data_IF_103770711405
#
_entry.id   IF_103770711405
#
_cell.length_a   1.000
_cell.length_b   1.000
_cell.length_c   1.000
_cell.angle_alpha   90.00
_cell.angle_beta   90.00
_cell.angle_gamma   90.00
#
_symmetry.space_group_name_H-M   'P 1'
#
loop_
_entity.id
_entity.type
_entity.pdbx_description
1 polymer ?
#
# COMPACT_ATOMS: atom_id res chain seq x y z
N UNK A 1 -1.29 -6.57 8.67
CA UNK A 1 -1.04 -6.85 6.93
C UNK A 1 -1.77 -6.61 6.56
N UNK A 2 -1.42 -6.12 5.20
CA UNK A 2 -1.90 -4.62 4.02
C UNK A 2 -1.80 -5.57 2.57
N UNK A 3 -2.58 -5.15 1.64
CA UNK A 3 -2.82 -5.18 0.56
C UNK A 3 -3.65 -4.35 -0.39
N UNK A 4 -2.95 -4.11 -1.32
CA UNK A 4 -3.74 -2.97 -2.59
C UNK A 4 -4.04 -3.80 -3.99
N UNK A 5 -5.07 -4.48 -4.00
CA UNK A 5 -5.21 -5.16 -5.46
C UNK A 5 -5.04 -4.53 -6.50
N UNK A 6 -6.12 -3.42 -6.62
CA UNK A 6 -5.81 -2.17 -7.87
C UNK A 6 -4.65 -1.22 -7.66
N UNK A 7 -3.83 -1.63 -8.00
CA UNK A 7 -2.47 -0.12 -7.54
C UNK A 7 -3.13 1.25 -7.56
N UNK A 8 -3.09 1.87 -6.24
CA UNK A 8 -3.38 3.08 -6.03
C UNK A 8 -4.74 3.55 -5.09
N UNK A 9 -5.36 2.23 -5.27
CA UNK A 9 -6.77 2.40 -4.70
C UNK A 9 -6.36 2.13 -2.82
N UNK A 10 -7.01 1.99 -2.04
CA UNK A 10 -7.49 2.34 -0.76
C UNK A 10 -6.80 0.71 -0.19
N UNK A 11 -5.51 0.89 0.64
CA UNK A 11 -5.05 -0.46 1.32
C UNK A 11 -6.23 -1.51 2.22
N UNK A 12 -6.00 -2.26 2.14
CA UNK A 12 -7.26 -3.59 2.61
C UNK A 12 -6.07 -4.49 3.29
N UNK A 13 -6.76 -4.81 4.76
CA UNK A 13 -5.87 -5.14 5.75
C UNK A 13 -6.64 -7.06 5.75
N UNK A 14 -6.17 -7.84 5.38
CA UNK A 14 -6.32 -9.51 5.37
C UNK A 14 -5.68 -10.27 6.47
N UNK A 15 -6.15 -10.90 6.73
CA UNK A 15 -5.83 -11.60 8.31
C UNK A 15 -5.06 -12.90 7.87
N UNK A 16 -4.72 -12.69 6.55
CA UNK A 16 -3.78 -13.65 5.73
C UNK A 16 -3.65 -13.84 4.69
N UNK A 17 -2.44 -13.57 4.20
CA UNK A 17 -1.78 -13.36 2.89
C UNK A 17 -0.81 -14.81 2.09
N UNK A 18 -1.06 -14.85 0.96
CA UNK A 18 -0.12 -15.95 0.54
C UNK A 18 1.15 -15.03 -0.13
N UNK A 19 2.57 -15.08 0.50
CA UNK A 19 3.46 -14.84 -0.35
C UNK A 19 3.97 -16.03 -1.14
N UNK A 20 4.30 -15.67 -2.50
CA UNK A 20 5.95 -16.40 -3.61
C UNK A 20 6.72 -15.30 -3.49
N UNK A 21 7.81 -16.53 -4.86
CA UNK A 21 8.93 -15.40 -5.00
C UNK A 21 9.13 -14.02 -5.07
N UNK A 22 8.15 -14.37 -6.22
CA UNK A 22 8.32 -12.66 -6.73
C UNK A 22 6.93 -11.43 -6.75
N UNK A 23 5.72 -12.04 -5.76
CA UNK A 23 4.52 -11.49 -5.21
C UNK A 23 3.82 -12.34 -4.03
N UNK A 24 3.56 -10.79 -3.36
CA UNK A 24 2.81 -11.00 -2.41
C UNK A 24 1.43 -11.31 -3.21
N UNK A 25 0.29 -12.37 -3.22
CA UNK A 25 -0.36 -12.91 -4.23
C UNK A 25 -1.60 -12.04 -3.90
N UNK A 26 -2.21 -11.55 -4.97
CA UNK A 26 -3.35 -10.31 -5.67
C UNK A 26 -3.22 -8.91 -4.76
N UNK A 27 -1.74 -8.76 -4.94
CA UNK A 27 -1.42 -7.31 -4.38
C UNK A 27 -0.79 -7.02 -5.89
N UNK A 28 -1.43 -5.81 -5.92
CA UNK A 28 -1.53 -4.85 -7.20
C UNK A 28 -1.16 -6.07 -9.02
N UNK A 29 -2.12 -6.55 -8.80
CA UNK A 29 -2.69 -7.49 -9.85
C UNK A 29 -3.47 -6.68 -11.12
N UNK A 30 -3.76 -5.59 -10.68
CA UNK A 30 -4.95 -4.26 -11.32
C UNK A 30 -4.34 -3.34 -11.21
N UNK A 31 -4.33 -2.80 -12.53
CA UNK A 31 -4.48 -0.81 -12.60
C UNK A 31 -5.30 -0.35 -13.39
N UNK A 32 -4.74 0.88 -13.46
CA UNK A 32 -5.36 1.71 -14.37
C UNK A 32 -4.60 2.48 -15.49
N UNK A 33 -4.76 2.45 -16.46
CA UNK A 33 -4.02 3.24 -17.86
C UNK A 33 -4.83 4.25 -18.20
N UNK A 34 -3.96 5.11 -18.47
CA UNK A 34 -4.53 6.73 -19.45
C UNK A 34 -3.65 6.82 -20.89
N UNK A 35 -4.31 7.92 -21.60
CA UNK A 35 -3.73 7.77 -22.75
C UNK A 35 -2.56 9.07 -22.17
N UNK A 36 -1.19 9.07 -22.77
CA UNK A 36 -0.25 9.95 -22.47
C UNK A 36 0.62 10.25 -23.92
N UNK A 37 0.45 11.20 -24.45
CA UNK A 37 1.10 11.68 -25.84
C UNK A 37 0.47 10.59 -26.72
N UNK A 38 1.37 9.52 -27.51
CA UNK A 38 1.39 8.59 -28.13
C UNK A 38 1.44 7.05 -27.42
N UNK A 39 1.16 6.90 -26.16
CA UNK A 39 1.38 5.61 -25.57
C UNK A 39 0.46 5.60 -24.14
N UNK A 40 0.17 4.55 -23.87
CA UNK A 40 -0.30 4.22 -22.64
C UNK A 40 0.94 4.77 -21.21
N UNK A 41 0.29 4.77 -20.49
CA UNK A 41 1.24 5.23 -19.19
C UNK A 41 0.14 4.63 -17.91
N UNK A 42 0.71 3.91 -17.31
CA UNK A 42 -0.29 3.54 -16.03
C UNK A 42 -0.30 4.64 -14.61
N UNK A 43 -1.58 4.78 -14.26
CA UNK A 43 -1.78 6.01 -13.45
C UNK A 43 -0.93 5.93 -12.20
N UNK A 44 -0.53 6.99 -11.97
CA UNK A 44 0.21 7.55 -10.65
C UNK A 44 -0.07 8.11 -9.28
N UNK A 45 -0.21 7.35 -8.44
CA UNK A 45 -1.22 7.52 -7.19
C UNK A 45 -1.05 8.80 -6.93
N UNK A 46 0.62 9.75 -7.19
CA UNK A 46 0.77 10.89 -6.62
C UNK A 46 -0.17 11.95 -7.40
N UNK A 47 -0.84 11.31 -8.36
CA UNK A 47 -0.93 12.22 -9.90
C UNK A 47 -2.63 12.16 -9.58
N UNK A 48 -3.05 10.99 -9.30
CA UNK A 48 -4.14 10.55 -8.74
C UNK A 48 -4.79 10.42 -7.73
N UNK A 49 -4.42 11.36 -6.45
CA UNK A 49 -5.05 10.70 -5.25
C UNK A 49 -6.03 10.30 -4.81
N UNK A 50 -7.31 10.77 -5.95
CA UNK A 50 -8.37 10.57 -5.42
C UNK A 50 -8.56 8.86 -5.34
N UNK A 51 -7.81 8.22 -6.04
CA UNK A 51 -7.90 7.00 -6.00
C UNK A 51 -7.60 5.97 -4.96
N UNK A 52 -6.71 6.84 -4.05
CA UNK A 52 -6.71 6.55 -2.44
C UNK A 52 -8.18 6.10 -1.88
N UNK A 53 -9.59 6.73 -2.24
CA UNK A 53 -10.66 6.44 -1.82
C UNK A 53 -11.46 5.09 -2.26
N UNK A 54 -10.92 4.58 -3.54
CA UNK A 54 -11.49 2.86 -4.04
C UNK A 54 -11.05 2.72 -3.42
N UNK A 55 -12.29 1.88 -2.82
CA UNK A 55 -12.17 0.33 -2.26
C UNK A 55 -11.92 -1.11 -3.30
N UNK A 56 -10.59 -1.75 -2.99
CA UNK A 56 -10.34 -2.93 -4.06
C UNK A 56 -9.92 -3.99 -3.00
N UNK A 57 -10.96 -5.23 -3.59
CA UNK A 57 -10.22 -6.80 -3.02
C UNK A 57 -11.08 -7.87 -4.12
N UNK A 58 -9.71 -8.38 -3.54
CA UNK A 58 -9.93 -9.60 -4.77
C UNK A 58 -10.74 -10.62 -3.84
N UNK A 59 -11.46 -11.37 -4.47
CA UNK A 59 -12.23 -12.51 -3.90
C UNK A 59 -11.15 -13.84 -4.55
N UNK A 60 -12.18 -15.12 -4.20
CA UNK A 60 -11.40 -16.46 -4.48
C UNK A 60 -12.00 -16.76 -5.92
N UNK A 61 -10.96 -17.08 -6.74
CA UNK A 61 -11.13 -16.70 -8.39
C UNK A 61 -10.60 -15.72 -9.11
N UNK A 62 -10.16 -14.83 -8.52
CA UNK A 62 -9.70 -13.26 -8.96
C UNK A 62 -10.12 -12.45 -9.28
N UNK A 63 -11.72 -12.44 -8.93
CA UNK A 63 -12.40 -11.67 -9.14
C UNK A 63 -12.48 -10.34 -8.25
N UNK A 64 -12.28 -9.16 -8.81
CA UNK A 64 -12.11 -7.81 -8.06
C UNK A 64 -13.68 -7.35 -8.28
N UNK A 65 -13.75 -7.38 -6.52
CA UNK A 65 -14.52 -5.91 -6.27
C UNK A 65 -14.28 -5.06 -6.10
N UNK A 66 -14.52 -3.66 -6.52
CA UNK A 66 -14.59 -2.28 -6.39
C UNK A 66 -15.24 -1.84 -6.17
N UNK A 67 -15.25 -0.71 -5.42
CA UNK A 67 -16.49 -0.10 -4.73
C UNK A 67 -15.75 1.60 -4.65
N UNK A 68 -16.45 2.43 -5.32
CA UNK A 68 -16.05 3.64 -5.72
C UNK A 68 -16.73 4.73 -4.17
N UNK A 69 -16.08 5.80 -4.22
CA UNK A 69 -16.32 6.89 -2.87
C UNK A 69 -17.87 7.45 -2.91
N UNK A 70 -18.69 7.27 -4.22
CA UNK A 70 -20.16 7.63 -4.38
C UNK A 70 -21.33 5.91 -4.29
N UNK A 71 -20.45 5.07 -3.75
CA UNK A 71 -21.09 3.87 -3.73
C UNK A 71 -21.25 2.91 -4.54
N UNK A 72 -20.95 3.30 -5.86
CA UNK A 72 -20.96 2.33 -6.87
C UNK A 72 -19.60 1.22 -6.49
N UNK A 73 -20.71 -0.19 -7.21
CA UNK A 73 -19.93 -1.13 -6.50
C UNK A 73 -19.97 -1.94 -7.93
N UNK A 74 -19.11 -3.03 -8.47
CA UNK A 74 -18.56 -3.47 -9.80
C UNK A 74 -17.97 -4.85 -9.12
N UNK A 75 -18.28 -5.43 -9.58
CA UNK A 75 -17.64 -7.15 -10.03
C UNK A 75 -16.76 -7.20 -11.55
N UNK A 76 -15.62 -7.17 -11.21
CA UNK A 76 -14.79 -7.61 -12.27
C UNK A 76 -13.97 -9.14 -12.87
N UNK A 77 -14.35 -9.85 -13.21
CA UNK A 77 -14.21 -11.08 -13.52
C UNK A 77 -12.96 -11.55 -14.50
N UNK A 78 -12.28 -10.69 -14.81
CA UNK A 78 -10.97 -10.30 -15.25
C UNK A 78 -10.94 -10.85 -16.65
N UNK A 79 -11.88 -11.31 -17.01
CA UNK A 79 -12.32 -11.49 -18.54
C UNK A 79 -11.45 -10.15 -19.63
N UNK A 80 -10.38 -10.33 -20.58
CA UNK A 80 -9.53 -9.39 -20.88
C UNK A 80 -9.73 -9.14 -22.35
N UNK A 81 -9.70 -8.27 -23.47
CA UNK A 81 -9.79 -8.45 -25.06
C UNK A 81 -8.25 -7.94 -25.53
N UNK A 82 -7.40 -7.50 -25.14
CA UNK A 82 -6.13 -7.38 -26.18
C UNK A 82 -4.96 -7.19 -24.77
N UNK A 83 -4.04 -7.28 -25.28
CA UNK A 83 -2.79 -6.88 -24.48
C UNK A 83 -2.40 -5.40 -25.14
N UNK A 84 -1.68 -4.11 -24.07
CA UNK A 84 -1.08 -3.54 -24.15
C UNK A 84 0.45 -3.20 -23.85
N UNK A 85 1.34 -1.97 -23.96
CA UNK A 85 2.16 -1.68 -23.13
C UNK A 85 1.94 -0.94 -22.76
N UNK A 86 2.32 -0.30 -21.42
CA UNK A 86 2.25 0.68 -20.69
C UNK A 86 3.48 1.54 -20.48
N UNK A 87 3.71 2.21 -20.24
CA UNK A 87 4.70 2.94 -19.55
C UNK A 87 4.66 3.21 -18.11
N UNK A 88 5.67 2.73 -17.14
CA UNK A 88 5.70 3.03 -15.89
C UNK A 88 7.04 3.25 -15.09
N UNK A 89 7.11 4.76 -14.44
CA UNK A 89 8.29 4.96 -14.23
C UNK A 89 9.64 4.54 -15.30
N UNK A 90 9.36 4.64 -16.46
CA UNK A 90 10.74 4.47 -17.07
C UNK A 90 10.54 2.61 -17.90
N UNK A 91 10.07 2.13 -17.59
CA UNK A 91 9.86 0.98 -17.87
C UNK A 91 8.63 0.24 -18.46
N UNK A 92 8.55 -0.62 -19.94
CA UNK A 92 7.50 -0.90 -20.00
C UNK A 92 6.62 -1.92 -19.25
N UNK A 93 5.37 -2.03 -19.34
CA UNK A 93 4.53 -2.95 -18.07
C UNK A 93 3.62 -3.54 -19.42
N UNK A 94 3.54 -4.60 -19.78
CA UNK A 94 2.89 -5.38 -20.28
C UNK A 94 1.41 -5.46 -19.06
N UNK A 95 0.32 -5.41 -20.02
CA UNK A 95 -0.77 -5.47 -19.25
C UNK A 95 -2.23 -5.69 -20.24
N UNK A 96 -3.44 -6.35 -20.16
CA UNK A 96 -4.10 -6.38 -20.39
C UNK A 96 -5.71 -5.82 -20.17
N UNK A 97 -6.09 -5.12 -21.14
CA UNK A 97 -7.11 -4.44 -21.06
C UNK A 97 -8.60 -5.70 -20.57
N UNK A 98 -9.25 -4.92 -19.41
CA UNK A 98 -10.37 -5.16 -19.42
C UNK A 98 -11.47 -3.74 -19.09
N UNK A 99 -11.88 -4.39 -20.72
CA UNK A 99 -13.05 -3.12 -20.20
C UNK A 99 -14.52 -3.21 -19.55
N UNK A 100 -15.06 -2.20 -19.37
CA UNK A 100 -16.31 -2.57 -18.43
C UNK A 100 -16.80 -1.07 -18.04
N UNK A 101 -18.03 -1.09 -17.54
CA UNK A 101 -18.62 0.07 -16.99
C UNK A 101 -17.50 0.99 -15.80
N UNK A 102 -17.10 0.31 -15.14
CA UNK A 102 -15.72 0.71 -14.01
C UNK A 102 -14.74 1.56 -15.24
N UNK A 103 -14.89 1.42 -16.42
CA UNK A 103 -13.77 2.37 -16.80
C UNK A 103 -14.51 4.06 -17.25
N UNK A 104 -16.15 4.16 -17.16
CA UNK A 104 -16.33 5.50 -17.44
C UNK A 104 -16.65 6.00 -16.22
N UNK A 105 -16.70 5.22 -14.98
CA UNK A 105 -16.56 5.47 -13.70
C UNK A 105 -15.63 6.00 -12.50
N UNK A 106 -14.45 5.65 -13.29
CA UNK A 106 -13.32 5.81 -12.58
C UNK A 106 -12.83 6.65 -13.55
N UNK A 107 -13.30 7.03 -14.94
CA UNK A 107 -13.15 8.18 -15.69
C UNK A 107 -13.48 8.97 -14.80
N UNK A 108 -14.62 9.47 -14.80
CA UNK A 108 -15.39 10.11 -14.08
C UNK A 108 -14.78 11.03 -12.69
N UNK A 109 -14.50 9.80 -11.92
CA UNK A 109 -14.33 10.27 -10.14
C UNK A 109 -12.57 10.35 -10.61
N UNK A 110 -11.74 10.05 -11.54
CA UNK A 110 -10.41 10.61 -11.97
C UNK A 110 -10.31 12.02 -12.34
N UNK A 111 -11.54 12.77 -13.16
CA UNK A 111 -11.70 13.79 -14.05
C UNK A 111 -10.89 13.58 -15.65
N UNK A 112 -10.42 12.63 -15.99
CA UNK A 112 -9.61 11.83 -17.18
C UNK A 112 -9.84 10.77 -17.69
N UNK A 113 -9.90 10.08 -18.98
CA UNK A 113 -9.72 8.68 -19.66
C UNK A 113 -8.83 8.12 -19.02
N UNK A 114 -9.22 7.07 -18.00
CA UNK A 114 -8.92 5.88 -17.82
C UNK A 114 -9.29 4.07 -18.38
N UNK A 115 -8.68 3.22 -18.43
CA UNK A 115 -8.96 2.16 -18.74
C UNK A 115 -8.47 1.06 -17.70
N UNK A 116 -8.86 -0.03 -17.03
CA UNK A 116 -8.94 -1.03 -16.15
C UNK A 116 -8.28 -1.98 -16.77
N UNK A 117 -6.85 -2.59 -16.36
CA UNK A 117 -5.91 -3.80 -16.72
C UNK A 117 -5.33 -4.64 -15.87
N UNK A 118 -5.32 -5.72 -16.05
CA UNK A 118 -4.47 -6.69 -15.00
C UNK A 118 -3.09 -6.23 -15.96
N UNK A 119 -1.98 -6.68 -14.52
CA UNK A 119 -0.53 -7.43 -15.03
C UNK A 119 -0.65 -8.58 -15.40
N UNK A 120 0.50 -8.69 -16.35
CA UNK A 120 0.93 -9.72 -16.70
C UNK A 120 1.98 -10.90 -16.13
N UNK A 121 2.75 -10.03 -15.52
CA UNK A 121 3.82 -10.78 -14.23
C UNK A 121 3.59 -9.93 -13.19
N UNK A 122 3.35 -10.47 -11.79
CA UNK A 122 3.27 -10.10 -11.04
C UNK A 122 4.88 -9.05 -10.65
N UNK A 123 4.06 -8.33 -9.84
CA UNK A 123 5.57 -7.08 -9.56
C UNK A 123 5.43 -6.19 -10.72
N UNK A 124 5.15 -6.43 -11.87
CA UNK A 124 5.03 -5.83 -13.08
C UNK A 124 4.76 -3.95 -12.53
N UNK A 125 3.74 -3.92 -11.93
CA UNK A 125 3.51 -2.11 -11.49
C UNK A 125 3.99 -1.74 -9.56
N UNK A 126 5.31 -2.73 -9.40
CA UNK A 126 5.80 -2.63 -8.03
C UNK A 126 6.79 -1.86 -8.06
N UNK A 127 7.10 -0.89 -7.18
CA UNK A 127 8.15 -0.15 -7.87
C UNK A 127 9.22 -0.79 -6.47
N UNK A 128 9.65 -1.74 -5.91
CA UNK A 128 10.61 -2.03 -5.11
C UNK A 128 10.42 -3.94 -4.97
N UNK A 129 11.06 -4.30 -3.49
CA UNK A 129 10.56 -5.47 -3.39
C UNK A 129 9.34 -6.07 -3.00
N UNK A 130 8.86 -7.42 -2.96
CA UNK A 130 7.52 -7.68 -3.29
C UNK A 130 7.42 -7.43 -2.03
N UNK A 131 7.78 -7.67 -0.88
CA UNK A 131 7.40 -7.15 0.80
C UNK A 131 7.93 -6.07 1.19
N UNK A 132 7.11 -4.97 1.42
CA UNK A 132 7.48 -4.35 2.17
C UNK A 132 7.01 -4.51 4.21
N UNK A 133 7.65 -3.93 4.93
CA UNK A 133 8.17 -4.31 6.37
C UNK A 133 7.96 -2.78 6.90
N UNK A 134 7.12 -2.61 7.72
CA UNK A 134 7.20 -1.25 8.80
C UNK A 134 6.99 -1.96 10.24
N UNK A 135 7.90 -0.89 11.29
CA UNK A 135 7.27 -1.49 12.61
C UNK A 135 6.79 -0.35 13.68
N UNK A 136 6.08 -1.24 14.05
CA UNK A 136 4.79 -0.31 15.36
C UNK A 136 5.52 0.56 15.88
N UNK A 137 6.93 0.62 16.36
CA UNK A 137 7.96 1.74 17.26
C UNK A 137 8.34 2.68 16.42
N UNK A 138 8.32 2.55 14.67
CA UNK A 138 8.92 3.12 14.02
C UNK A 138 7.74 4.43 13.59
N UNK A 139 6.55 3.39 13.39
CA UNK A 139 4.92 4.49 13.04
C UNK A 139 4.78 5.48 14.20
N UNK A 140 4.51 4.83 15.42
CA UNK A 140 4.44 5.61 16.56
C UNK A 140 5.42 6.98 16.41
N UNK A 141 6.83 6.52 16.63
CA UNK A 141 7.74 7.81 16.48
C UNK A 141 7.52 8.81 15.36
N UNK A 142 6.63 8.06 14.14
CA UNK A 142 6.29 9.65 13.22
C UNK A 142 5.26 9.99 13.35
N UNK A 143 4.24 9.25 14.25
CA UNK A 143 3.19 10.32 14.91
C UNK A 143 3.65 10.85 15.45
N UNK A 144 4.01 10.82 16.65
CA UNK A 144 4.98 11.61 17.56
C UNK A 144 5.54 12.81 17.01
N UNK A 145 6.69 12.80 16.08
CA UNK A 145 6.98 14.04 15.16
C UNK A 145 5.74 14.61 14.82
N UNK A 146 4.72 13.98 14.11
CA UNK A 146 3.31 14.90 13.61
C UNK A 146 2.47 15.74 14.31
N UNK A 147 3.56 15.49 16.04
CA UNK A 147 2.17 16.36 16.83
C UNK A 147 1.32 15.39 17.73
N UNK A 148 1.34 14.15 17.72
CA UNK A 148 0.38 13.20 18.59
C UNK A 148 0.82 12.87 20.33
N UNK A 149 0.73 13.30 20.88
CA UNK A 149 0.98 13.30 21.92
C UNK A 149 0.31 11.66 22.79
N UNK A 150 1.57 11.17 23.10
CA UNK A 150 1.14 9.69 23.73
C UNK A 150 0.46 10.09 25.59
N UNK A 151 -0.74 9.44 25.41
CA UNK A 151 -1.70 9.75 26.24
C UNK A 151 -2.90 10.84 26.79
N UNK A 152 -3.79 10.84 26.09
CA UNK A 152 -4.90 11.13 26.45
C UNK A 152 -6.29 10.89 25.54
N UNK A 153 -6.47 9.62 26.64
CA UNK A 153 -7.10 8.50 26.15
C UNK A 153 -8.14 8.25 27.25
N UNK A 154 -8.24 8.90 28.58
CA UNK A 154 -9.07 8.75 29.52
C UNK A 154 -9.98 9.49 29.60
N UNK A 155 -10.72 10.12 29.49
CA UNK A 155 -11.75 11.01 29.68
C UNK A 155 -13.34 10.07 29.48
N UNK A 156 -13.52 9.70 30.65
CA UNK A 156 -14.92 9.20 30.46
C UNK A 156 -15.77 10.24 30.66
N UNK A 157 -16.40 9.90 29.09
CA UNK A 157 -17.49 10.50 28.80
C UNK A 157 -19.00 10.20 28.64
N UNK A 158 -19.87 9.99 29.45
CA UNK A 158 -20.94 9.35 29.18
C UNK A 158 -21.89 9.41 28.32
N UNK A 159 -22.10 9.20 26.92
CA UNK A 159 -22.91 10.28 25.98
C UNK A 159 -23.15 9.33 24.87
N UNK A 160 -24.13 8.73 24.68
CA UNK A 160 -24.88 8.27 23.36
C UNK A 160 -24.49 8.31 22.28
N UNK A 161 -23.61 7.51 21.21
CA UNK A 161 -22.97 7.58 20.03
C UNK A 161 -24.10 7.06 19.13
N UNK A 162 -24.67 7.96 18.66
CA UNK A 162 -25.67 7.90 17.49
C UNK A 162 -24.38 7.90 16.15
N UNK A 163 -24.54 7.54 15.25
CA UNK A 163 -23.70 8.07 13.97
C UNK A 163 -22.44 7.31 13.29
N UNK A 164 -22.73 6.35 12.48
CA UNK A 164 -21.97 6.10 11.13
C UNK A 164 -20.81 7.21 11.04
N UNK A 165 -19.47 7.77 12.13
CA UNK A 165 -18.49 9.07 12.13
C UNK A 165 -17.34 7.58 11.53
N UNK A 166 -16.53 8.05 10.36
CA UNK A 166 -14.89 7.68 10.23
C UNK A 166 -14.80 8.78 11.07
N UNK A 167 -14.65 8.21 12.36
CA UNK A 167 -13.48 9.07 13.95
C UNK A 167 -12.05 9.58 13.36
N UNK A 168 -11.64 9.51 12.15
CA UNK A 168 -10.02 9.98 11.38
C UNK A 168 -9.88 11.25 12.65
N UNK A 169 -9.20 11.02 13.93
CA UNK A 169 -8.48 11.71 14.52
C UNK A 169 -7.54 12.73 13.84
N UNK A 170 -7.77 14.36 13.51
CA UNK A 170 -7.24 14.85 12.52
C UNK A 170 -5.74 15.09 13.33
N UNK A 171 -4.60 14.81 13.03
CA UNK A 171 -3.53 15.02 13.36
C UNK A 171 -2.58 13.87 13.15
N UNK A 172 -2.86 12.18 13.31
CA UNK A 172 -2.31 11.54 13.29
C UNK A 172 -1.65 10.58 12.03
N UNK A 173 -0.69 10.20 12.23
CA UNK A 173 0.27 9.32 11.21
C UNK A 173 -0.29 8.19 11.67
N UNK A 174 -1.01 7.60 10.25
CA UNK A 174 -1.41 6.13 10.58
C UNK A 174 -0.21 5.46 9.23
N UNK A 175 -0.23 3.69 10.41
CA UNK A 175 0.65 2.92 9.07
C UNK A 175 0.11 3.07 8.06
N UNK A 176 -0.98 3.08 7.82
CA UNK A 176 -1.57 2.54 6.00
C UNK A 176 -1.24 3.90 5.05
N UNK A 177 -0.86 4.68 5.60
CA UNK A 177 0.38 5.86 4.62
C UNK A 177 1.22 5.14 4.20
N UNK A 178 1.52 4.37 4.87
CA UNK A 178 2.73 3.74 4.43
C UNK A 178 2.55 2.51 3.13
N UNK A 179 1.39 2.08 2.88
CA UNK A 179 1.05 1.18 2.49
C UNK A 179 1.84 -0.57 2.43
N UNK A 180 2.04 -0.67 3.88
CA UNK A 180 2.96 -2.03 3.87
C UNK A 180 2.76 -3.03 4.04
N UNK A 181 2.69 -4.13 3.62
CA UNK A 181 2.91 -5.28 3.51
C UNK A 181 2.79 -6.03 4.45
N UNK A 182 3.66 -5.22 5.89
CA UNK A 182 3.26 -5.87 7.27
C UNK A 182 3.84 -4.57 8.00
N UNK A 183 3.11 -4.94 8.93
CA UNK A 183 3.27 -4.05 10.55
C UNK A 183 3.71 -5.23 11.08
N UNK A 184 5.23 -4.68 11.36
CA UNK A 184 5.75 -5.69 12.32
C UNK A 184 5.42 -5.31 14.33
N UNK A 185 5.01 -5.45 14.76
CA UNK A 185 4.84 -5.32 16.47
C UNK A 185 6.40 -5.38 16.82
N UNK A 186 6.87 -4.64 17.69
CA UNK A 186 8.02 -4.24 18.05
C UNK A 186 8.28 -3.81 19.96
N UNK A 187 7.39 -4.37 20.50
CA UNK A 187 7.33 -4.17 21.48
C UNK A 187 9.06 -3.92 22.32
N UNK A 188 9.46 -2.46 23.08
CA UNK A 188 10.28 -2.21 23.89
C UNK A 188 11.59 -2.27 22.69
N UNK A 189 11.66 -1.76 21.69
CA UNK A 189 12.53 -1.87 20.37
C UNK A 189 12.67 -0.38 19.76
N UNK A 190 13.80 0.18 20.03
CA UNK A 190 13.51 1.61 19.65
C UNK A 190 13.29 2.20 18.24
N UNK A 191 12.59 3.46 17.67
CA UNK A 191 12.53 3.23 16.62
C UNK A 191 12.96 3.27 15.48
N UNK A 192 13.02 2.98 14.34
CA UNK A 192 13.83 2.53 13.33
C UNK A 192 15.39 1.60 13.65
N UNK A 193 15.12 1.20 14.55
CA UNK A 193 15.77 -0.57 14.55
C UNK A 193 16.24 -1.34 13.96
N UNK A 194 14.69 -1.74 12.72
CA UNK A 194 14.55 -2.37 11.79
C UNK A 194 15.48 -2.03 10.72
N UNK A 195 16.07 -0.67 10.79
CA UNK A 195 17.09 -0.29 9.57
C UNK A 195 18.49 -1.38 9.80
N UNK A 196 18.44 -2.01 10.78
CA UNK A 196 19.82 -2.69 11.17
C UNK A 196 19.69 -4.34 10.75
N UNK A 197 18.36 -4.62 10.77
CA UNK A 197 18.19 -5.74 9.99
C UNK A 197 18.12 -6.14 8.40
N UNK A 198 18.84 -4.74 7.55
CA UNK A 198 19.45 -4.98 6.67
C UNK A 198 20.10 -6.11 6.21
N UNK A 199 20.62 -7.06 5.27
CA UNK A 199 21.16 -8.24 5.15
C UNK A 199 20.42 -9.78 5.60
N UNK A 200 19.82 -9.24 6.64
CA UNK A 200 19.29 -10.29 7.74
C UNK A 200 18.11 -11.13 6.93
N UNK A 201 17.85 -12.24 7.57
CA UNK A 201 16.40 -13.16 7.56
C UNK A 201 15.24 -13.36 8.51
N UNK A 202 14.36 -12.81 8.09
CA UNK A 202 13.16 -12.79 9.11
C UNK A 202 12.31 -14.00 8.25
N UNK A 203 11.82 -14.81 9.42
CA UNK A 203 11.52 -15.82 9.37
C UNK A 203 9.50 -15.50 10.15
N UNK A 204 8.51 -15.51 9.16
CA UNK A 204 7.53 -14.84 9.48
C UNK A 204 6.37 -16.28 9.62
N UNK A 205 5.90 -17.01 10.31
CA UNK A 205 5.42 -18.17 10.50
C UNK A 205 6.20 -19.11 9.41
N UNK A 206 5.82 -19.72 8.36
CA UNK A 206 6.76 -20.46 7.60
C UNK A 206 7.44 -19.99 6.54
N UNK A 207 7.25 -18.87 6.22
CA UNK A 207 7.50 -17.79 5.29
C UNK A 207 9.41 -17.28 5.65
N UNK A 208 9.80 -16.93 4.75
CA UNK A 208 11.13 -16.73 4.84
C UNK A 208 11.61 -15.40 3.78
N UNK A 209 11.93 -14.41 4.65
CA UNK A 209 12.22 -13.38 3.73
C UNK A 209 13.68 -12.82 4.23
N UNK A 210 14.30 -12.49 2.90
CA UNK A 210 15.60 -11.35 3.10
C UNK A 210 15.38 -9.73 2.75
N UNK A 211 15.99 -9.25 3.92
CA UNK A 211 15.32 -7.85 4.42
C UNK A 211 16.51 -7.48 3.18
N UNK A 212 16.74 -6.63 1.95
CA UNK A 212 16.99 -5.98 1.26
C UNK A 212 17.89 -4.80 1.47
N UNK A 213 16.65 -4.05 1.84
CA UNK A 213 16.90 -2.48 1.74
C UNK A 213 15.99 -1.74 2.33
N UNK A 214 16.51 -0.29 3.09
CA UNK A 214 15.36 0.77 3.39
C UNK A 214 14.45 1.01 2.43
N UNK A 215 12.91 1.21 2.45
CA UNK A 215 12.50 1.35 1.46
C UNK A 215 12.28 2.93 1.21
N UNK A 216 12.66 3.33 0.16
CA UNK A 216 12.25 4.12 -0.31
C UNK A 216 10.80 4.98 -0.24
N UNK A 217 10.38 6.35 0.27
CA UNK A 217 9.02 6.59 0.08
C UNK A 217 9.18 7.61 -0.65
N UNK A 218 8.37 7.77 -0.95
CA UNK A 218 7.63 9.09 -2.56
C UNK A 218 6.31 9.86 -2.20
N UNK A 219 5.73 10.99 -2.50
CA UNK A 219 5.06 11.68 -1.98
C UNK A 219 3.63 11.24 -2.05
N UNK A 220 2.91 9.44 -2.03
CA UNK A 220 1.95 9.11 -1.80
C UNK A 220 1.59 8.94 -0.33
N UNK A 221 2.72 8.81 0.70
CA UNK A 221 2.52 8.97 1.99
C UNK A 221 2.05 9.86 2.65
N UNK A 222 1.81 11.22 1.84
CA UNK A 222 1.29 12.40 2.37
C UNK A 222 -0.09 12.37 1.85
N UNK A 223 -0.90 11.35 1.19
CA UNK A 223 -1.86 11.29 0.99
C UNK A 223 -3.10 10.73 2.17
N UNK A 224 -3.86 11.01 2.57
CA UNK A 224 -4.62 10.35 3.51
C UNK A 224 -5.32 9.33 3.55
N UNK A 225 -5.52 8.26 3.70
CA UNK A 225 -5.56 6.34 3.84
C UNK A 225 -7.16 7.04 3.38
N UNK A 226 -7.58 6.63 2.55
CA UNK A 226 -9.15 6.48 2.25
C UNK A 226 -10.08 7.59 1.93
N UNK A 227 -9.35 9.00 1.64
CA UNK A 227 -9.83 10.14 1.37
C UNK A 227 -9.44 10.25 -0.12
N UNK A 228 -8.16 10.36 -0.67
CA UNK A 228 -7.89 11.14 -1.87
C UNK A 228 -7.23 12.61 -1.47
N UNK A 229 -7.00 12.78 -0.70
CA UNK A 229 -6.89 14.30 0.06
C UNK A 229 -5.45 14.27 0.50
N UNK A 230 -5.00 15.14 0.06
CA UNK A 230 -3.39 15.42 0.69
C UNK A 230 -3.73 16.22 1.81
N UNK A 231 -3.03 15.45 3.19
CA UNK A 231 -3.04 16.94 4.27
C UNK A 231 -2.60 16.12 5.50
N UNK A 232 -2.81 16.69 6.27
CA UNK A 232 -2.34 16.22 7.99
C UNK A 232 -1.04 16.38 8.22
N UNK A 233 -0.51 16.00 9.02
CA UNK A 233 1.05 16.14 9.40
C UNK A 233 1.59 15.14 8.32
N UNK A 234 2.66 15.99 7.75
CA UNK A 234 3.16 15.48 6.42
C UNK A 234 4.69 14.32 6.92
N UNK A 235 4.40 13.32 6.41
CA UNK A 235 5.10 12.00 6.84
C UNK A 235 6.48 12.27 6.08
N UNK A 236 6.54 12.55 5.08
CA UNK A 236 7.53 12.59 4.21
C UNK A 236 8.44 13.86 4.44
N UNK A 237 7.94 14.82 4.87
CA UNK A 237 8.85 16.36 5.27
C UNK A 237 9.45 15.49 6.85
N UNK A 238 8.57 14.92 7.64
CA UNK A 238 9.43 14.31 9.27
C UNK A 238 10.00 13.42 8.89
N UNK A 239 10.18 12.48 8.00
CA UNK A 239 11.13 11.55 8.02
C UNK A 239 12.53 12.22 6.79
N UNK A 240 12.33 13.30 6.51
CA UNK A 240 12.95 13.66 5.34
C UNK A 240 14.33 14.65 6.52
N UNK A 241 13.71 14.63 7.44
CA UNK A 241 14.97 15.78 8.38
C UNK A 241 15.81 14.73 8.99
N UNK A 242 15.69 13.80 9.21
CA UNK A 242 17.22 13.04 9.54
C UNK A 242 16.93 11.35 8.76
N UNK A 243 16.11 11.01 8.00
CA UNK A 243 16.28 9.57 7.21
C UNK A 243 16.45 9.84 5.52
N UNK A 244 17.18 10.74 5.18
CA UNK A 244 17.57 10.78 3.56
C UNK A 244 18.74 9.98 3.81
N UNK A 245 19.00 9.08 2.72
CA UNK A 245 20.18 7.95 1.96
C UNK A 245 19.91 8.10 0.58
N UNK A 246 21.28 8.45 0.10
CA UNK A 246 21.21 8.88 -1.58
C UNK A 246 20.50 9.34 -2.29
N UNK A 247 19.88 10.69 -1.26
CA UNK A 247 18.64 11.99 -1.88
C UNK A 247 17.39 11.39 -2.06
N UNK A 248 17.13 10.22 -1.41
CA UNK A 248 15.73 9.73 -1.46
C UNK A 248 15.26 9.54 0.23
N UNK A 249 14.36 9.56 0.81
CA UNK A 249 13.75 9.52 2.00
C UNK A 249 13.48 8.19 2.35
N UNK A 250 13.97 7.52 3.11
CA UNK A 250 13.35 6.09 3.45
C UNK A 250 12.69 6.42 4.91
N UNK A 251 11.98 5.08 4.87
CA UNK A 251 11.52 4.26 5.99
C UNK A 251 10.64 3.18 6.05
N UNK A 252 10.82 1.96 7.10
CA UNK A 252 11.08 0.94 7.06
C UNK A 252 11.67 0.05 5.82
N UNK A 253 11.22 -1.29 5.47
CA UNK A 253 11.98 -2.12 4.88
C UNK A 253 11.41 -2.45 3.72
N UNK A 254 12.42 -3.19 2.73
CA UNK A 254 12.00 -4.15 1.34
C UNK A 254 12.33 -5.14 1.50
N UNK A 255 11.83 -6.38 1.28
CA UNK A 255 12.04 -8.02 1.28
C UNK A 255 11.52 -8.57 0.23
N UNK A 256 12.63 -9.30 0.28
CA UNK A 256 12.49 -11.16 -1.39
C UNK A 256 11.97 -12.02 -0.28
N UNK A 257 11.28 -12.56 -0.94
CA UNK A 257 10.65 -13.97 -0.48
C UNK A 257 11.54 -14.96 -0.53
N UNK A 258 12.61 -16.02 0.17
CA UNK A 258 13.21 -17.03 0.11
C UNK A 258 12.47 -18.33 0.19
N UNK A 259 11.66 -18.40 1.42
CA UNK A 259 10.79 -18.89 1.37
C UNK A 259 9.36 -19.18 1.18
N UNK A 260 8.63 -19.20 0.05
CA UNK A 260 7.19 -18.93 -0.04
C UNK A 260 6.24 -19.80 1.17
N UNK A 261 5.14 -19.28 1.34
CA UNK A 261 4.31 -19.95 2.28
C UNK A 261 2.59 -18.51 2.30
N UNK A 262 2.16 -19.02 3.77
CA UNK A 262 1.14 -18.26 3.82
C UNK A 262 1.54 -17.62 5.22
N UNK A 263 1.40 -15.93 5.76
CA UNK A 263 1.41 -15.44 6.82
C UNK A 263 0.10 -15.14 7.16
N UNK A 264 0.17 -15.14 9.08
CA UNK A 264 -1.23 -14.91 9.36
C UNK A 264 -1.15 -13.45 10.02
N UNK A 265 -1.96 -12.75 10.54
CA UNK A 265 -2.19 -12.05 11.80
C UNK A 265 -1.60 -12.76 13.15
N UNK A 266 -0.39 -12.36 13.69
CA UNK A 266 -0.03 -12.85 14.91
C UNK A 266 1.02 -13.91 15.07
N UNK A 267 1.14 -14.40 13.27
CA UNK A 267 2.40 -15.21 13.30
C UNK A 267 3.74 -14.56 14.05
N UNK A 268 4.47 -15.35 14.88
CA UNK A 268 5.53 -14.98 15.24
C UNK A 268 6.71 -14.52 14.03
N UNK A 269 7.60 -13.17 14.72
CA UNK A 269 8.66 -13.08 14.03
C UNK A 269 9.82 -13.06 14.92
N UNK A 270 11.04 -14.02 13.40
CA UNK A 270 12.43 -13.97 14.55
C UNK A 270 13.48 -13.51 13.54
N UNK A 271 13.98 -12.61 13.88
CA UNK A 271 15.49 -11.79 13.16
C UNK A 271 16.56 -13.07 13.48
N UNK A 272 17.21 -13.73 12.04
CA UNK A 272 18.33 -13.78 12.03
C UNK A 272 19.38 -13.30 11.55
N UNK A 273 20.57 -12.57 11.89
CA UNK A 273 21.30 -11.80 11.46
C UNK A 273 22.44 -12.57 10.24
N UNK A 274 22.69 -11.93 8.98
CA UNK A 274 23.59 -12.72 8.40
C UNK A 274 25.34 -12.90 9.34
#
# INVERSE_FOLDING_TARGET
>A
MGLTPLKGAAHSHPERIAVRRDEVVGDRRWALIQPAASEWRIVRTVESPKMTAVRARCAAGGVLHLELPDGRRYLVDGAHTGAVVAEYWGRPANVHLVPGPWDRALSELLGGEVQLVTVDRAGAVVFAEPVSIVTTSSVLEVARRGGVRDGEGEGHGDGERDGDGDGGVEGRVDDERFRSTMVIDTPGLSAFAEDGWVGGRLRVGPVELIVRQRQARCAVIRIRPGTGVVGGPDPLRLLAADRVVNGEVVFGLGAEVAVPGEIAVGDPVHLTRA
#
